data_IF_882089597306
#
_entry.id   IF_882089597306
#
_cell.length_a   1.000
_cell.length_b   1.000
_cell.length_c   1.000
_cell.angle_alpha   90.00
_cell.angle_beta   90.00
_cell.angle_gamma   90.00
#
_symmetry.space_group_name_H-M   'P 1'
#
loop_
_entity.id
_entity.type
_entity.pdbx_description
1 polymer ?
#
# COMPACT_ATOMS: atom_id res chain seq x y z
N UNK A 1 65.90 -30.97 53.09
CA UNK A 1 65.67 -29.84 51.65
C UNK A 1 64.20 -30.48 51.06
N UNK A 2 63.06 -29.89 51.17
CA UNK A 2 62.04 -30.04 50.26
C UNK A 2 62.35 -31.48 49.69
N UNK A 3 60.85 -32.16 49.68
CA UNK A 3 59.89 -32.82 48.62
C UNK A 3 58.52 -32.88 49.80
N UNK A 4 57.34 -32.72 48.81
CA UNK A 4 56.00 -33.28 49.19
C UNK A 4 55.21 -31.47 50.10
N UNK A 5 55.52 -30.57 49.16
CA UNK A 5 54.12 -29.68 49.32
C UNK A 5 53.52 -29.63 48.06
N UNK A 6 53.57 -30.11 46.98
CA UNK A 6 53.34 -29.93 45.43
C UNK A 6 52.24 -30.51 45.17
N UNK A 7 51.89 -32.13 45.38
CA UNK A 7 50.84 -32.87 45.62
C UNK A 7 49.31 -32.15 45.36
N UNK A 8 49.16 -31.54 46.72
CA UNK A 8 48.19 -31.12 47.03
C UNK A 8 47.83 -29.58 46.46
N UNK A 9 48.92 -28.63 45.93
CA UNK A 9 48.43 -27.89 44.93
C UNK A 9 48.11 -28.49 43.59
N UNK A 10 48.70 -29.39 42.92
CA UNK A 10 48.10 -29.81 41.66
C UNK A 10 47.01 -30.53 41.78
N UNK A 11 46.20 -30.85 42.81
CA UNK A 11 44.98 -31.58 42.61
C UNK A 11 44.03 -30.38 43.28
N UNK A 12 44.43 -29.31 43.39
CA UNK A 12 43.60 -28.06 43.64
C UNK A 12 43.17 -27.57 42.21
N UNK A 13 44.26 -27.55 41.71
CA UNK A 13 44.20 -27.21 39.84
C UNK A 13 43.32 -28.16 39.20
N UNK A 14 43.70 -29.41 39.28
CA UNK A 14 42.50 -30.20 38.61
C UNK A 14 41.13 -30.03 39.23
N UNK A 15 40.98 -29.80 40.42
CA UNK A 15 39.42 -29.71 41.24
C UNK A 15 38.64 -28.17 40.63
N UNK A 16 39.30 -27.08 39.64
CA UNK A 16 38.77 -26.09 39.30
C UNK A 16 38.29 -26.82 37.98
N UNK A 17 37.82 -27.73 37.97
CA UNK A 17 37.14 -27.85 36.40
C UNK A 17 36.52 -27.03 35.71
N UNK A 18 37.17 -25.73 34.93
CA UNK A 18 36.16 -24.73 34.23
C UNK A 18 35.62 -25.72 33.60
N UNK A 19 33.69 -25.50 33.62
CA UNK A 19 33.13 -26.14 32.59
C UNK A 19 32.88 -25.63 31.84
N UNK A 20 33.79 -25.51 30.50
CA UNK A 20 33.62 -25.07 29.65
C UNK A 20 32.25 -24.93 29.41
N UNK A 21 31.52 -23.27 29.30
CA UNK A 21 30.12 -23.13 28.75
C UNK A 21 29.88 -23.84 27.50
N UNK A 22 28.87 -24.75 27.70
CA UNK A 22 28.64 -25.00 25.97
C UNK A 22 28.73 -23.83 25.17
N UNK A 23 29.29 -23.93 23.90
CA UNK A 23 28.95 -22.41 22.96
C UNK A 23 27.55 -22.48 22.83
N UNK A 24 27.49 -21.06 23.30
CA UNK A 24 25.79 -20.67 22.66
C UNK A 24 24.88 -21.03 22.02
N UNK A 25 23.88 -22.13 21.79
CA UNK A 25 23.37 -23.10 21.30
C UNK A 25 23.31 -21.85 19.16
N UNK A 26 23.49 -22.51 18.52
CA UNK A 26 23.48 -21.56 17.18
C UNK A 26 21.72 -21.05 17.22
N UNK A 27 21.83 -19.70 17.08
CA UNK A 27 20.38 -19.12 16.95
C UNK A 27 19.90 -19.86 16.23
N UNK A 28 18.43 -20.03 16.50
CA UNK A 28 17.34 -20.36 15.46
C UNK A 28 17.76 -19.44 13.92
N UNK A 29 17.06 -19.89 12.98
CA UNK A 29 16.70 -19.36 11.86
C UNK A 29 15.24 -18.94 11.80
N UNK A 30 15.64 -17.51 10.97
CA UNK A 30 14.96 -16.61 10.97
C UNK A 30 13.42 -17.48 10.61
N UNK A 31 13.28 -18.21 9.56
CA UNK A 31 11.66 -18.97 9.80
C UNK A 31 11.21 -19.46 11.09
N UNK A 32 12.12 -19.71 11.80
CA UNK A 32 11.71 -20.61 13.11
C UNK A 32 11.01 -19.23 14.35
N UNK A 33 11.51 -18.05 14.18
CA UNK A 33 11.17 -16.42 14.59
C UNK A 33 9.91 -16.15 13.56
N UNK A 34 9.49 -16.42 12.46
CA UNK A 34 8.67 -16.15 12.05
C UNK A 34 7.15 -16.91 12.90
N UNK A 35 7.35 -17.90 12.34
CA UNK A 35 6.80 -19.08 13.10
C UNK A 35 6.15 -18.70 14.25
N UNK A 36 7.14 -18.58 15.27
CA UNK A 36 6.84 -17.96 16.81
C UNK A 36 6.07 -16.87 17.01
N UNK A 37 6.66 -15.52 15.85
CA UNK A 37 5.93 -14.50 15.46
C UNK A 37 4.32 -14.49 15.24
N UNK A 38 3.84 -15.35 14.47
CA UNK A 38 2.53 -15.62 14.29
C UNK A 38 1.69 -16.46 15.11
N UNK A 39 2.36 -17.26 16.04
CA UNK A 39 1.77 -17.88 16.90
C UNK A 39 1.52 -16.93 18.06
N UNK A 40 2.23 -16.27 18.66
CA UNK A 40 2.18 -15.13 19.50
C UNK A 40 1.32 -14.09 18.93
N UNK A 41 0.98 -13.48 17.22
CA UNK A 41 0.05 -12.59 16.99
C UNK A 41 -1.07 -13.10 16.97
N UNK A 42 -1.28 -14.63 17.26
CA UNK A 42 -2.71 -15.23 16.99
C UNK A 42 -3.22 -15.09 18.24
N UNK A 43 -2.14 -15.15 19.74
CA UNK A 43 -2.71 -15.07 21.11
C UNK A 43 -3.00 -13.64 21.52
N UNK A 44 -3.17 -12.99 20.52
CA UNK A 44 -2.76 -11.21 20.46
C UNK A 44 -1.95 -11.18 21.29
N UNK A 45 -0.91 -11.17 21.35
CA UNK A 45 0.06 -10.54 21.99
C UNK A 45 0.98 -10.06 20.96
N UNK A 46 0.91 -8.88 20.33
CA UNK A 46 1.01 -8.26 19.05
C UNK A 46 2.87 -7.58 19.38
N UNK A 47 3.01 -7.11 20.40
CA UNK A 47 3.98 -6.68 21.14
C UNK A 47 5.32 -6.91 20.66
N UNK A 48 5.29 -8.74 21.25
CA UNK A 48 6.04 -9.93 21.11
C UNK A 48 6.06 -10.71 20.16
N UNK A 49 5.05 -10.30 18.99
CA UNK A 49 4.64 -10.98 17.73
C UNK A 49 5.67 -9.93 16.66
N UNK A 50 5.18 -8.34 17.38
CA UNK A 50 6.44 -7.62 16.57
C UNK A 50 7.58 -8.02 16.96
N UNK A 51 8.63 -7.79 18.01
CA UNK A 51 10.04 -8.17 18.62
C UNK A 51 10.08 -9.50 17.70
N UNK A 52 9.43 -10.68 17.84
CA UNK A 52 9.93 -12.25 16.93
C UNK A 52 10.51 -11.89 15.47
N UNK A 53 9.10 -10.93 14.62
CA UNK A 53 9.39 -10.56 13.30
C UNK A 53 10.67 -9.95 13.30
N UNK A 54 11.05 -8.77 14.04
CA UNK A 54 12.47 -8.04 14.17
C UNK A 54 13.91 -8.50 14.43
N UNK A 55 13.62 -9.80 14.94
CA UNK A 55 14.68 -10.61 15.04
C UNK A 55 14.45 -11.91 13.74
N UNK A 56 13.66 -11.75 13.00
CA UNK A 56 13.60 -12.95 11.87
C UNK A 56 14.19 -12.15 11.09
N UNK A 57 13.94 -10.52 10.96
CA UNK A 57 14.41 -9.49 9.94
C UNK A 57 15.99 -9.38 10.22
N UNK A 58 16.41 -9.35 11.52
CA UNK A 58 18.08 -9.55 11.68
C UNK A 58 18.79 -10.58 11.37
N UNK A 59 17.99 -11.59 11.58
CA UNK A 59 18.96 -12.86 10.77
C UNK A 59 18.45 -12.87 9.73
N UNK A 60 17.82 -12.53 8.51
CA UNK A 60 17.85 -12.61 7.18
C UNK A 60 16.61 -11.23 6.87
N UNK A 61 17.74 -10.43 6.05
CA UNK A 61 17.23 -9.18 5.66
C UNK A 61 16.03 -9.60 4.76
N UNK A 62 16.18 -10.81 3.96
CA UNK A 62 15.29 -10.90 2.83
C UNK A 62 14.59 -11.92 3.12
N UNK A 63 14.44 -12.06 4.47
CA UNK A 63 12.73 -12.47 4.90
C UNK A 63 11.40 -11.71 5.06
N UNK A 64 11.06 -11.93 3.43
CA UNK A 64 9.63 -11.31 3.12
C UNK A 64 8.42 -11.48 3.86
N UNK A 65 7.80 -12.98 4.38
CA UNK A 65 7.22 -13.20 5.47
C UNK A 65 7.34 -12.80 7.29
N UNK A 66 8.90 -11.85 7.62
CA UNK A 66 9.15 -11.71 8.44
C UNK A 66 8.76 -9.98 8.40
N UNK A 67 8.89 -9.47 7.32
CA UNK A 67 8.60 -8.29 6.76
C UNK A 67 6.92 -8.24 7.00
N UNK A 68 6.18 -8.75 6.56
CA UNK A 68 4.45 -8.86 6.29
C UNK A 68 4.58 -9.26 7.88
N UNK A 69 4.69 -10.35 8.32
CA UNK A 69 4.10 -10.59 9.74
C UNK A 69 4.50 -9.19 10.95
N UNK A 70 5.39 -8.81 10.33
CA UNK A 70 6.04 -6.87 11.33
C UNK A 70 4.88 -5.93 11.08
N UNK A 71 4.50 -5.81 9.84
CA UNK A 71 3.10 -4.59 9.13
C UNK A 71 2.15 -5.11 10.09
N UNK A 72 1.37 -6.43 9.92
CA UNK A 72 0.02 -6.80 10.86
C UNK A 72 0.59 -6.36 12.11
N UNK A 73 1.52 -6.68 12.77
CA UNK A 73 1.91 -6.44 14.51
C UNK A 73 1.75 -4.85 14.90
N UNK A 74 2.49 -4.02 13.68
CA UNK A 74 2.56 -2.63 13.97
C UNK A 74 1.64 -2.24 13.74
N UNK A 75 0.39 -2.70 12.52
CA UNK A 75 -1.49 -2.01 12.68
C UNK A 75 -1.77 -2.52 13.83
N UNK A 76 -1.86 -3.00 14.29
CA UNK A 76 -2.09 -3.71 15.55
C UNK A 76 -1.58 -3.12 17.01
N UNK A 77 -0.31 -2.68 16.63
CA UNK A 77 0.27 -1.75 17.61
C UNK A 77 0.01 -0.34 17.20
N UNK A 78 -0.91 0.27 16.28
CA UNK A 78 -1.09 1.26 16.14
C UNK A 78 0.42 2.17 15.88
N UNK A 79 1.62 1.63 15.37
CA UNK A 79 2.78 1.93 14.79
C UNK A 79 2.55 2.01 13.26
N UNK A 80 1.71 3.26 13.08
CA UNK A 80 1.76 3.00 11.42
C UNK A 80 2.46 3.25 10.46
N UNK A 81 3.86 4.67 10.43
CA UNK A 81 5.20 4.50 9.70
C UNK A 81 5.34 2.90 9.63
N UNK A 82 5.85 2.25 10.54
CA UNK A 82 6.21 0.81 10.68
C UNK A 82 5.55 -0.08 10.31
N UNK A 83 4.43 -0.20 10.25
CA UNK A 83 3.38 -0.98 9.10
C UNK A 83 3.26 -0.70 8.01
N UNK A 84 3.07 0.71 7.54
CA UNK A 84 3.69 1.38 6.00
C UNK A 84 5.11 0.18 5.22
N UNK A 85 5.97 0.73 6.27
CA UNK A 85 6.95 0.89 5.92
C UNK A 85 7.34 -1.33 5.29
N UNK A 86 6.97 -2.49 6.41
CA UNK A 86 7.14 -3.20 6.87
C UNK A 86 6.05 -3.65 5.84
N UNK A 87 5.16 -3.24 4.89
CA UNK A 87 4.53 -3.75 3.80
C UNK A 87 4.90 -4.00 2.60
N UNK A 88 5.38 -2.56 2.92
CA UNK A 88 6.29 -2.17 1.49
C UNK A 88 7.69 -2.70 0.54
N UNK A 89 7.87 -2.96 1.89
CA UNK A 89 9.41 -3.65 2.19
C UNK A 89 9.25 -5.48 1.99
N UNK A 90 8.26 -5.78 2.37
CA UNK A 90 7.11 -7.12 1.96
C UNK A 90 7.31 -7.39 0.37
N UNK A 91 6.05 -6.50 0.09
CA UNK A 91 5.88 -6.03 -1.61
C UNK A 91 6.96 -6.32 -2.15
N UNK A 92 8.02 -5.14 -2.27
CA UNK A 92 9.34 -4.94 -2.92
C UNK A 92 10.30 -6.12 -2.93
N UNK A 93 10.10 -7.25 -1.55
CA UNK A 93 11.03 -8.52 -1.47
C UNK A 93 10.76 -9.28 -1.95
N UNK A 94 8.85 -9.38 -1.94
CA UNK A 94 8.68 -10.64 -3.54
C UNK A 94 8.46 -10.49 -4.65
N UNK A 95 8.93 -8.88 -4.69
CA UNK A 95 8.57 -8.77 -6.41
C UNK A 95 10.20 -8.93 -7.04
N UNK A 96 10.46 -8.59 -6.11
CA UNK A 96 12.42 -8.93 -6.84
C UNK A 96 12.66 -10.14 -6.53
N UNK A 97 12.20 -10.88 -5.87
CA UNK A 97 12.06 -12.45 -5.89
C UNK A 97 11.79 -13.43 -7.29
N UNK A 98 10.22 -13.01 -7.51
CA UNK A 98 9.54 -13.60 -7.80
C UNK A 98 8.89 -12.89 -8.98
N UNK A 99 9.47 -11.80 -9.42
CA UNK A 99 9.23 -10.72 -10.53
C UNK A 99 10.25 -10.14 -11.11
N UNK A 100 11.53 -10.66 -11.27
CA UNK A 100 12.83 -10.98 -12.20
C UNK A 100 13.45 -9.26 -12.15
N UNK A 101 13.11 -9.29 -10.67
CA UNK A 101 14.36 -7.67 -10.28
C UNK A 101 12.96 -6.17 -10.44
N UNK A 102 11.78 -6.10 -11.06
CA UNK A 102 10.89 -5.31 -11.03
C UNK A 102 10.19 -5.54 -9.58
N UNK A 103 10.73 -3.75 -8.74
CA UNK A 103 10.06 -3.66 -7.44
C UNK A 103 8.50 -3.02 -7.28
N UNK A 104 8.18 -2.53 -8.36
CA UNK A 104 6.88 -1.76 -8.80
C UNK A 104 5.91 -2.50 -9.34
N UNK A 105 5.82 -3.75 -9.24
CA UNK A 105 4.86 -4.74 -9.52
C UNK A 105 3.99 -4.69 -8.39
N UNK A 106 2.19 -4.36 -8.40
CA UNK A 106 1.63 -4.07 -9.74
C UNK A 106 1.18 -2.65 -10.24
N UNK A 107 1.92 -1.44 -9.42
CA UNK A 107 1.37 -0.64 -9.65
C UNK A 107 2.84 0.53 -10.14
N UNK A 108 2.53 1.65 -11.00
CA UNK A 108 3.80 2.22 -11.31
C UNK A 108 3.15 4.02 -11.27
N UNK A 109 4.04 4.44 -10.49
CA UNK A 109 4.04 5.75 -10.70
C UNK A 109 5.16 6.33 -12.00
N UNK A 110 4.01 7.22 -12.46
CA UNK A 110 4.52 8.17 -13.70
C UNK A 110 4.21 9.45 -13.83
N UNK A 111 5.18 10.16 -14.03
CA UNK A 111 4.91 11.75 -14.68
C UNK A 111 4.68 11.29 -16.79
N UNK A 112 3.72 11.91 -17.04
CA UNK A 112 3.26 12.28 -18.52
C UNK A 112 3.05 13.97 -18.59
N UNK A 113 3.37 13.57 -20.16
CA UNK A 113 3.15 14.98 -20.66
C UNK A 113 1.45 15.33 -21.42
N UNK A 114 1.28 16.13 -21.73
CA UNK A 114 -0.01 16.49 -22.29
C UNK A 114 -0.16 15.84 -23.67
N UNK A 115 1.23 15.91 -25.04
CA UNK A 115 1.33 14.83 -25.66
C UNK A 115 0.83 13.22 -25.31
N UNK A 116 1.09 12.81 -24.26
CA UNK A 116 0.91 11.80 -23.86
C UNK A 116 -0.21 11.91 -23.31
N UNK A 117 -1.06 11.71 -23.47
CA UNK A 117 -2.61 11.72 -22.84
C UNK A 117 -3.37 11.24 -24.15
N UNK A 118 -4.76 10.84 -23.63
CA UNK A 118 -5.27 10.51 -24.92
C UNK A 118 -6.61 10.98 -25.45
N UNK A 119 -7.04 11.80 -24.16
CA UNK A 119 -8.09 12.55 -24.40
C UNK A 119 -7.96 13.48 -22.62
N UNK A 120 -8.37 14.37 -23.00
CA UNK A 120 -8.45 15.15 -21.90
C UNK A 120 -10.06 16.31 -22.48
N UNK A 121 -10.38 17.15 -21.46
CA UNK A 121 -12.06 17.83 -22.05
C UNK A 121 -12.86 17.93 -20.60
N UNK A 122 -13.49 19.02 -21.49
CA UNK A 122 -14.59 19.74 -20.20
C UNK A 122 -15.75 19.13 -20.14
N UNK A 123 -15.80 18.41 -18.77
CA UNK A 123 -17.21 17.86 -18.98
C UNK A 123 -18.92 18.80 -18.96
N UNK A 124 -18.95 19.61 -18.34
CA UNK A 124 -19.42 20.93 -17.81
C UNK A 124 -19.29 22.14 -17.55
N UNK A 125 -19.58 22.92 -18.01
CA UNK A 125 -19.04 24.17 -17.67
C UNK A 125 -20.05 24.49 -16.62
N UNK A 126 -19.32 25.22 -15.43
CA UNK A 126 -20.56 25.41 -14.58
C UNK A 126 -20.38 26.81 -13.93
N UNK A 127 -19.54 27.56 -14.61
CA UNK A 127 -20.02 29.46 -14.73
C UNK A 127 -18.65 29.32 -15.83
N UNK A 128 -18.88 30.90 -16.35
CA UNK A 128 -17.79 31.37 -17.10
C UNK A 128 -16.28 31.50 -16.31
N UNK A 129 -16.74 31.11 -14.88
CA UNK A 129 -15.32 31.16 -13.94
C UNK A 129 -14.90 29.92 -13.48
N UNK A 130 -15.62 28.44 -13.89
CA UNK A 130 -15.65 27.07 -13.71
C UNK A 130 -15.95 26.18 -14.15
N UNK A 131 -14.98 25.34 -14.62
CA UNK A 131 -15.57 23.53 -15.74
C UNK A 131 -15.23 22.86 -14.66
N UNK A 132 -15.73 21.72 -15.17
CA UNK A 132 -15.78 20.61 -15.03
C UNK A 132 -14.57 19.96 -15.76
N UNK A 133 -13.48 19.12 -15.41
CA UNK A 133 -12.60 18.85 -16.52
C UNK A 133 -12.21 17.11 -16.21
N UNK A 134 -11.74 16.40 -17.53
CA UNK A 134 -11.11 15.23 -17.34
C UNK A 134 -9.75 14.86 -17.82
N UNK A 135 -8.77 13.88 -17.29
CA UNK A 135 -7.89 13.79 -18.07
C UNK A 135 -7.55 12.02 -17.88
N UNK A 136 -7.95 11.33 -19.17
CA UNK A 136 -6.87 10.05 -19.28
C UNK A 136 -5.51 10.43 -19.74
N UNK A 137 -5.08 9.44 -18.94
CA UNK A 137 -3.18 9.14 -19.36
C UNK A 137 -2.95 8.11 -20.48
N UNK A 138 -2.18 7.90 -21.59
CA UNK A 138 -2.19 6.83 -22.53
C UNK A 138 -1.81 5.80 -22.19
N UNK A 139 -1.32 5.38 -20.94
CA UNK A 139 -0.72 4.06 -20.60
C UNK A 139 -2.29 3.74 -20.24
N UNK A 140 -3.05 4.16 -19.76
CA UNK A 140 -4.50 3.54 -19.17
C UNK A 140 -5.11 3.16 -20.50
N UNK A 141 -5.04 1.65 -20.49
CA UNK A 141 -6.02 0.72 -21.19
C UNK A 141 -6.53 -0.30 -20.52
N UNK A 142 -7.87 -0.61 -20.57
CA UNK A 142 -9.02 -0.88 -19.52
C UNK A 142 -9.04 -2.36 -20.06
N UNK A 143 -9.36 -3.70 -19.48
CA UNK A 143 -9.07 -3.79 -18.29
C UNK A 143 -7.76 -4.30 -17.55
N UNK A 144 -6.75 -3.66 -18.92
CA UNK A 144 -5.22 -4.63 -18.40
C UNK A 144 -4.30 -3.66 -17.71
N UNK A 145 -4.37 -1.70 -17.65
CA UNK A 145 -3.85 -1.38 -17.12
C UNK A 145 -4.75 0.09 -16.58
N UNK A 146 -5.89 -0.21 -15.85
CA UNK A 146 -6.71 0.72 -14.71
C UNK A 146 -5.09 2.05 -14.05
N UNK A 147 -6.60 3.56 -14.15
CA UNK A 147 -6.18 4.22 -13.21
C UNK A 147 -6.28 3.43 -11.78
N UNK A 148 -5.12 3.74 -10.95
CA UNK A 148 -5.31 3.41 -9.57
C UNK A 148 -5.62 4.50 -8.95
N UNK A 149 -4.89 5.79 -8.62
CA UNK A 149 -4.81 7.17 -8.75
C UNK A 149 -4.47 7.73 -8.99
N UNK A 150 -4.02 9.13 -8.36
CA UNK A 150 -2.64 9.99 -8.70
C UNK A 150 -2.04 10.77 -7.81
N UNK A 151 -0.93 11.12 -8.20
CA UNK A 151 -0.31 12.19 -6.94
C UNK A 151 -0.53 13.64 -7.29
N UNK A 152 -0.24 14.25 -8.86
CA UNK A 152 -0.74 15.89 -8.88
C UNK A 152 -0.55 15.79 -10.50
N UNK A 153 -1.46 16.82 -10.79
CA UNK A 153 -1.99 17.40 -12.02
C UNK A 153 -1.03 18.61 -12.15
N UNK A 154 0.09 18.96 -12.65
CA UNK A 154 0.32 20.46 -12.82
C UNK A 154 0.41 21.19 -14.44
N UNK A 155 -0.32 22.69 -14.59
CA UNK A 155 -0.58 22.92 -15.32
C UNK A 155 0.19 24.30 -15.56
N UNK A 156 1.38 24.18 -16.49
CA UNK A 156 2.31 25.11 -17.44
C UNK A 156 1.62 26.26 -18.00
N UNK A 157 1.29 27.66 -16.60
CA UNK A 157 0.41 28.96 -17.67
C UNK A 157 1.89 30.02 -17.85
N UNK A 158 2.25 30.33 -18.51
CA UNK A 158 3.22 30.83 -19.02
C UNK A 158 4.64 30.29 -18.23
N UNK A 159 5.15 31.31 -16.68
CA UNK A 159 6.09 30.61 -16.33
C UNK A 159 5.59 30.14 -14.68
N UNK A 160 4.14 30.19 -14.71
CA UNK A 160 3.75 29.31 -13.41
C UNK A 160 3.01 28.44 -13.52
N UNK A 161 3.37 27.55 -12.23
CA UNK A 161 3.02 26.28 -12.45
C UNK A 161 1.32 25.97 -11.33
N UNK A 162 -0.15 26.04 -12.05
CA UNK A 162 -1.00 25.49 -11.09
C UNK A 162 -1.38 24.71 -10.93
N UNK A 163 -1.45 23.89 -10.06
CA UNK A 163 -3.00 22.67 -9.64
C UNK A 163 -4.00 22.87 -9.21
N UNK A 164 -4.64 22.47 -10.40
CA UNK A 164 -6.39 22.15 -10.31
C UNK A 164 -6.84 21.87 -9.17
N UNK A 165 -8.11 22.22 -8.73
CA UNK A 165 -8.65 21.25 -7.66
C UNK A 165 -9.71 19.85 -8.00
N UNK A 166 -8.89 18.96 -7.62
CA UNK A 166 -9.38 17.99 -8.29
C UNK A 166 -10.96 17.37 -7.03
N UNK A 167 -12.07 17.02 -8.29
CA UNK A 167 -13.03 16.11 -7.48
C UNK A 167 -13.42 14.90 -7.33
N UNK A 168 -13.04 13.78 -8.07
CA UNK A 168 -13.38 12.66 -8.18
C UNK A 168 -12.28 12.25 -9.03
N UNK A 169 -12.30 10.92 -9.41
CA UNK A 169 -11.71 9.88 -9.99
C UNK A 169 -12.45 8.13 -10.80
N UNK A 170 -12.09 7.79 -11.55
CA UNK A 170 -12.27 6.65 -12.23
C UNK A 170 -11.12 5.69 -12.62
N UNK A 171 -11.21 4.60 -13.36
CA UNK A 171 -10.49 3.58 -13.59
C UNK A 171 -9.59 3.96 -15.16
N UNK A 172 -10.30 5.41 -15.01
CA UNK A 172 -9.90 5.91 -16.65
C UNK A 172 -9.17 7.36 -16.68
N UNK A 173 -9.91 8.05 -16.01
CA UNK A 173 -9.70 9.29 -15.65
C UNK A 173 -9.15 10.30 -14.23
N UNK A 174 -8.75 11.27 -14.31
CA UNK A 174 -8.69 12.11 -13.05
C UNK A 174 -9.98 13.08 -13.60
N UNK A 175 -10.54 13.34 -12.58
CA UNK A 175 -11.43 14.41 -12.59
C UNK A 175 -11.34 15.65 -11.83
N UNK A 176 -11.43 17.06 -12.40
CA UNK A 176 -10.91 18.13 -11.38
C UNK A 176 -11.96 19.41 -11.75
N UNK A 177 -11.40 20.71 -11.43
CA UNK A 177 -12.13 22.00 -11.84
C UNK A 177 -11.34 23.11 -11.87
N UNK A 178 -11.29 23.88 -12.64
CA UNK A 178 -10.04 24.54 -13.53
C UNK A 178 -11.02 25.74 -13.99
N UNK A 179 -10.67 26.77 -13.88
CA UNK A 179 -11.30 28.54 -14.16
C UNK A 179 -10.58 28.76 -15.67
N UNK A 180 -9.85 28.32 -15.98
CA UNK A 180 -8.67 28.67 -17.51
C UNK A 180 -7.80 27.35 -17.58
N UNK A 181 -8.60 26.08 -17.92
CA UNK A 181 -7.60 25.04 -18.76
C UNK A 181 -7.39 25.64 -20.02
N UNK A 182 -6.32 25.42 -20.74
CA UNK A 182 -5.86 25.24 -21.87
C UNK A 182 -6.87 24.42 -22.71
N UNK A 183 -7.70 25.39 -23.55
CA UNK A 183 -8.59 24.73 -24.83
C UNK A 183 -7.63 24.33 -26.17
N UNK A 184 -8.28 23.50 -26.68
CA UNK A 184 -7.87 23.07 -28.37
C UNK A 184 -7.21 24.09 -28.99
N UNK A 185 -8.10 25.47 -28.92
CA UNK A 185 -7.30 26.58 -29.45
C UNK A 185 -7.11 27.20 -29.15
N UNK A 186 -6.06 27.19 -27.81
CA UNK A 186 -5.14 28.64 -27.39
C UNK A 186 -3.78 28.12 -27.51
N UNK A 187 -2.83 28.73 -27.99
CA UNK A 187 -1.89 29.17 -29.19
C UNK A 187 -0.46 28.46 -28.23
N UNK A 188 -0.28 27.32 -27.75
CA UNK A 188 0.75 26.76 -27.59
C UNK A 188 1.99 27.39 -26.72
N UNK A 189 1.58 27.19 -25.32
CA UNK A 189 2.64 27.57 -24.39
C UNK A 189 2.21 26.59 -23.47
N UNK A 190 1.15 26.36 -23.05
CA UNK A 190 0.98 25.23 -21.83
C UNK A 190 1.23 23.99 -21.78
N UNK A 191 1.41 23.39 -20.75
CA UNK A 191 2.11 21.87 -20.66
C UNK A 191 1.45 21.57 -19.26
N UNK A 192 0.86 20.50 -19.51
CA UNK A 192 -0.02 19.80 -18.36
C UNK A 192 1.13 18.75 -18.09
N UNK A 193 1.46 17.83 -16.80
CA UNK A 193 2.01 17.46 -16.50
C UNK A 193 1.10 16.23 -15.48
N UNK A 194 1.09 15.11 -15.32
CA UNK A 194 0.39 14.04 -14.54
C UNK A 194 1.11 13.15 -14.05
N UNK A 195 1.28 13.61 -12.75
CA UNK A 195 2.07 12.40 -12.01
C UNK A 195 0.55 11.07 -11.46
N UNK A 196 0.84 10.05 -11.96
CA UNK A 196 -0.35 8.90 -11.78
C UNK A 196 0.02 7.87 -11.14
N UNK A 197 -0.99 7.17 -10.90
CA UNK A 197 -0.38 5.62 -10.67
C UNK A 197 -1.42 4.54 -11.49
N UNK A 198 -0.89 4.03 -12.32
CA UNK A 198 -1.68 2.74 -12.84
C UNK A 198 -0.94 1.39 -12.64
N UNK A 199 -2.04 0.59 -12.52
CA UNK A 199 -1.71 -0.84 -12.60
C UNK A 199 -1.08 -1.20 -14.10
N UNK A 200 -0.21 -2.41 -14.02
CA UNK A 200 -0.14 -3.27 -15.42
C UNK A 200 -0.33 -4.72 -14.36
N UNK A 201 -1.14 -5.17 -15.39
CA UNK A 201 -1.46 -6.31 -14.77
C UNK A 201 -0.13 -7.80 -14.90
N UNK A 202 0.27 -8.19 -13.36
CA UNK A 202 1.25 -8.92 -13.58
C UNK A 202 0.91 -10.21 -14.34
N UNK A 203 2.06 -11.01 -15.35
CA UNK A 203 2.33 -11.94 -16.17
C UNK A 203 2.19 -13.29 -15.56
N UNK A 204 2.26 -13.06 -14.05
CA UNK A 204 2.60 -14.03 -12.53
C UNK A 204 1.69 -14.35 -11.68
N UNK A 205 1.36 -15.43 -11.43
CA UNK A 205 0.05 -15.32 -10.08
C UNK A 205 0.38 -14.57 -9.12
N UNK A 206 -0.01 -13.81 -8.57
CA UNK A 206 0.18 -13.17 -7.20
C UNK A 206 -0.37 -13.78 -5.64
N UNK A 207 0.81 -13.93 -4.59
CA UNK A 207 0.20 -14.88 -3.51
C UNK A 207 -0.95 -14.11 -2.73
N UNK A 208 -1.62 -14.99 -2.17
CA UNK A 208 -2.49 -14.17 -1.12
C UNK A 208 -1.72 -13.10 -0.43
N UNK A 209 -0.85 -13.20 0.42
CA UNK A 209 0.07 -12.60 1.53
C UNK A 209 0.35 -11.40 0.44
N UNK A 210 0.56 -10.66 -0.48
CA UNK A 210 0.66 -9.99 -1.07
C UNK A 210 -0.09 -8.68 -1.25
N UNK A 211 -1.67 -9.60 -1.49
CA UNK A 211 -2.89 -8.70 -1.58
C UNK A 211 -3.55 -8.34 -0.22
N UNK A 212 -2.87 -9.09 0.91
CA UNK A 212 -3.07 -8.84 2.53
C UNK A 212 -2.16 -7.48 2.64
N UNK A 213 -1.13 -7.46 2.83
CA UNK A 213 -0.28 -6.57 2.28
C UNK A 213 -0.53 -4.73 1.92
N UNK A 214 -1.04 -5.10 0.85
CA UNK A 214 -1.95 -4.08 0.38
C UNK A 214 -3.19 -3.96 0.83
N UNK A 215 -3.94 -4.64 1.37
CA UNK A 215 -4.65 -4.47 2.40
C UNK A 215 -4.50 -3.84 4.08
N UNK A 216 -3.17 -3.80 4.09
CA UNK A 216 -2.73 -3.24 5.50
C UNK A 216 -1.73 -1.95 5.23
N UNK A 217 -1.69 -1.59 3.83
CA UNK A 217 -1.50 -0.57 3.32
C UNK A 217 -2.04 0.23 3.32
N UNK A 218 -3.70 0.38 2.76
CA UNK A 218 -4.54 0.39 2.52
C UNK A 218 -4.88 0.96 4.24
N UNK A 219 -5.12 0.31 4.79
CA UNK A 219 -5.58 0.60 6.70
C UNK A 219 -4.74 1.36 7.12
N UNK A 220 -3.28 1.19 6.78
CA UNK A 220 -2.21 1.94 7.45
C UNK A 220 -2.00 3.36 6.60
N UNK A 221 -2.43 3.71 5.54
CA UNK A 221 -2.40 4.90 4.89
C UNK A 221 -3.88 5.98 5.39
N UNK A 222 -4.68 4.75 5.67
CA UNK A 222 -6.02 5.47 5.68
C UNK A 222 -6.19 5.77 7.08
N UNK A 223 -5.10 5.47 8.25
CA UNK A 223 -4.91 5.83 9.60
C UNK A 223 -4.20 7.43 9.58
N UNK A 224 -3.47 7.57 8.59
CA UNK A 224 -2.15 8.68 8.41
C UNK A 224 -3.39 9.76 7.87
N UNK A 225 -4.44 9.68 7.35
CA UNK A 225 -5.19 10.07 6.45
C UNK A 225 -4.71 10.49 4.92
N UNK A 226 -3.95 9.83 4.67
CA UNK A 226 -2.90 9.91 3.33
C UNK A 226 -4.15 8.85 2.35
N UNK A 227 -5.67 9.49 2.06
CA UNK A 227 -6.67 8.74 1.11
C UNK A 227 -5.94 8.46 0.15
N UNK A 228 -5.13 9.05 -0.84
CA UNK A 228 -4.63 9.05 -1.65
C UNK A 228 -3.37 7.57 -1.97
N UNK A 229 -2.76 7.40 -0.96
CA UNK A 229 -2.15 6.14 -0.88
C UNK A 229 -2.76 4.86 -0.78
N UNK A 230 -4.06 5.03 0.09
CA UNK A 230 -4.62 4.52 0.54
C UNK A 230 -5.40 3.69 -0.77
N UNK A 231 -5.67 4.38 -1.53
CA UNK A 231 -6.90 4.18 -2.75
C UNK A 231 -6.12 3.31 -3.77
N UNK A 232 -5.04 3.84 -3.50
CA UNK A 232 -3.25 3.29 -4.57
C UNK A 232 -3.66 1.80 -4.22
N UNK A 233 -3.68 1.91 -2.99
CA UNK A 233 -3.47 0.15 -2.36
C UNK A 233 -4.36 -0.57 -2.62
N UNK A 234 -5.34 -0.33 -1.89
CA UNK A 234 -6.93 -0.54 -1.96
C UNK A 234 -7.40 -1.29 -3.36
N UNK A 235 -6.87 -0.51 -4.50
CA UNK A 235 -7.06 -0.21 -6.24
C UNK A 235 -6.41 -1.23 -6.22
N UNK A 236 -5.30 -1.87 -6.39
CA UNK A 236 -4.37 -2.91 -6.44
C UNK A 236 -4.78 -4.76 -6.18
N UNK A 237 -5.85 -4.41 -4.76
CA UNK A 237 -6.67 -5.60 -4.42
C UNK A 237 -7.82 -5.77 -5.34
N UNK A 238 -8.78 -4.75 -5.48
CA UNK A 238 -9.95 -4.49 -5.73
C UNK A 238 -9.91 -4.98 -7.34
N UNK A 239 -8.62 -4.77 -8.12
CA UNK A 239 -8.50 -5.32 -9.76
C UNK A 239 -7.94 -6.46 -9.68
N UNK A 240 -7.56 -6.88 -8.55
CA UNK A 240 -6.19 -8.30 -9.10
C UNK A 240 -6.68 -9.65 -8.23
N UNK A 241 -7.18 -8.86 -7.30
CA UNK A 241 -7.67 -10.27 -6.12
C UNK A 241 -9.19 -10.55 -6.32
N UNK A 242 -9.58 -12.01 -5.91
CA UNK A 242 -10.96 -12.77 -6.11
C UNK A 242 -11.34 -12.57 -4.57
N UNK A 243 -12.74 -12.72 -4.52
CA UNK A 243 -13.53 -13.12 -3.12
C UNK A 243 -13.08 -13.76 -2.39
N UNK A 244 -12.07 -14.61 -2.60
CA UNK A 244 -11.25 -15.99 -1.58
C UNK A 244 -10.07 -15.09 -0.54
N UNK A 245 -10.59 -14.06 -0.72
CA UNK A 245 -8.67 -13.63 -0.20
C UNK A 245 -9.35 -13.30 1.39
N UNK A 246 -8.66 -13.77 2.18
CA UNK A 246 -8.75 -14.07 3.68
C UNK A 246 -7.39 -13.80 4.38
N UNK A 247 -7.68 -12.50 4.96
CA UNK A 247 -6.46 -13.15 6.41
C UNK A 247 -7.27 -14.26 7.81
N UNK A 248 -6.21 -14.76 7.96
CA UNK A 248 -6.81 -16.14 8.99
C UNK A 248 -6.46 -15.47 10.47
N UNK A 249 -6.14 -14.12 10.52
CA UNK A 249 -6.03 -14.04 12.00
C UNK A 249 -6.62 -12.23 12.37
N UNK A 250 -7.03 -11.89 13.56
CA UNK A 250 -7.58 -10.60 13.70
C UNK A 250 -6.95 -9.10 13.07
N UNK A 251 -7.07 -8.52 12.82
CA UNK A 251 -8.86 -8.06 12.19
C UNK A 251 -9.48 -8.55 11.21
N UNK A 252 -8.86 -9.68 11.43
CA UNK A 252 -10.36 -10.78 10.05
C UNK A 252 -10.31 -9.82 8.50
N UNK A 253 -9.49 -9.21 8.23
CA UNK A 253 -9.45 -8.85 6.74
C UNK A 253 -9.65 -9.32 5.91
N UNK A 254 -10.42 -9.09 4.77
CA UNK A 254 -10.70 -9.70 3.44
C UNK A 254 -11.59 -9.28 2.33
N UNK A 255 -11.52 -10.02 1.05
CA UNK A 255 -11.45 -9.16 -0.43
C UNK A 255 -12.91 -7.81 0.14
N UNK A 256 -13.98 -8.59 0.74
CA UNK A 256 -15.08 -7.40 0.96
C UNK A 256 -14.61 -5.75 2.36
N UNK A 257 -13.89 -6.57 3.20
CA UNK A 257 -13.47 -5.15 3.67
C UNK A 257 -12.26 -4.36 3.14
N UNK A 258 -11.36 -4.82 2.74
CA UNK A 258 -10.72 -4.03 2.00
C UNK A 258 -11.68 -3.19 0.73
N UNK A 259 -12.55 -3.97 0.19
CA UNK A 259 -13.10 -2.75 -0.91
C UNK A 259 -14.07 -1.95 -0.18
N UNK A 260 -14.82 -2.05 1.31
CA UNK A 260 -15.44 -1.08 1.86
C UNK A 260 -14.61 -0.08 2.86
N UNK A 261 -12.90 -0.17 3.23
CA UNK A 261 -12.63 0.43 3.49
C UNK A 261 -12.07 1.32 2.46
N UNK A 262 -11.61 1.09 0.96
CA UNK A 262 -11.31 1.40 0.14
C UNK A 262 -12.46 2.76 -0.62
N UNK A 263 -13.94 2.17 -0.55
CA UNK A 263 -15.08 3.22 -0.41
C UNK A 263 -14.97 4.07 0.44
N UNK A 264 -14.25 4.09 1.63
CA UNK A 264 -14.28 4.61 2.53
C UNK A 264 -13.46 5.81 2.62
N UNK A 265 -12.16 4.94 2.15
CA UNK A 265 -10.73 6.24 1.82
C UNK A 265 -11.14 7.31 0.62
N UNK A 266 -12.11 6.73 -0.21
CA UNK A 266 -13.02 7.66 -1.46
C UNK A 266 -13.52 8.73 -0.54
N UNK A 267 -14.63 8.25 0.07
CA UNK A 267 -15.59 9.01 0.90
C UNK A 267 -14.51 10.06 1.55
N UNK A 268 -13.74 9.84 2.08
CA UNK A 268 -12.80 10.57 3.30
C UNK A 268 -11.60 11.50 2.28
N UNK A 269 -11.94 11.08 0.82
CA UNK A 269 -10.70 12.65 0.07
C UNK A 269 -12.04 13.27 -0.95
N UNK A 270 -13.61 13.03 -0.79
CA UNK A 270 -14.06 13.34 -1.39
C UNK A 270 -14.63 12.68 -2.91
N UNK A 271 -13.99 12.02 -3.13
CA UNK A 271 -14.48 11.61 -4.03
C UNK A 271 -15.45 10.33 -4.46
N UNK A 272 -17.07 10.86 -4.70
CA UNK A 272 -18.31 10.75 -3.97
C UNK A 272 -18.49 9.24 -4.91
N UNK A 273 -18.37 9.67 -6.93
CA UNK A 273 -18.38 8.50 -7.79
C UNK A 273 -17.73 7.95 -7.91
N UNK A 274 -16.40 7.64 -7.25
CA UNK A 274 -15.64 6.81 -6.79
C UNK A 274 -15.96 5.51 -5.81
N UNK A 275 -16.57 6.08 -4.71
CA UNK A 275 -16.47 5.64 -3.65
C UNK A 275 -18.11 5.07 -3.92
N UNK A 276 -18.99 5.30 -4.49
CA UNK A 276 -20.35 4.96 -4.85
C UNK A 276 -20.49 3.56 -5.84
N UNK A 277 -19.01 3.71 -6.74
CA UNK A 277 -19.14 2.63 -7.52
C UNK A 277 -18.65 1.46 -6.76
N UNK A 278 -17.26 1.81 -5.83
CA UNK A 278 -17.20 0.60 -4.99
C UNK A 278 -18.00 -0.29 -4.19
N UNK A 279 -18.95 0.30 -3.62
CA UNK A 279 -20.31 0.20 -3.24
C UNK A 279 -21.18 -0.43 -3.96
N UNK A 280 -21.38 0.35 -5.03
CA UNK A 280 -22.48 -0.75 -5.88
C UNK A 280 -21.81 -1.82 -6.68
N UNK A 281 -20.21 -2.22 -6.89
CA UNK A 281 -19.62 -3.61 -6.65
C UNK A 281 -19.65 -4.43 -5.45
N UNK A 282 -20.07 -3.90 -4.11
CA UNK A 282 -20.09 -4.64 -3.13
C UNK A 282 -21.51 -4.77 -2.97
N UNK A 283 -22.76 -4.30 -3.37
CA UNK A 283 -24.07 -4.36 -3.36
C UNK A 283 -24.89 -4.21 -4.27
N UNK A 284 -24.69 -4.58 -5.55
CA UNK A 284 -25.49 -4.55 -6.89
C UNK A 284 -27.04 -4.05 -7.12
N UNK A 285 -27.49 -4.54 -5.58
CA UNK A 285 -28.62 -4.04 -5.73
C UNK A 285 -29.05 -2.47 -5.03
N UNK A 286 -28.06 -2.05 -4.17
CA UNK A 286 -27.71 -1.11 -3.77
C UNK A 286 -28.27 0.07 -5.03
N UNK A 287 -29.44 0.79 -4.60
CA UNK A 287 -29.56 2.51 -5.25
C UNK A 287 -28.63 3.28 -4.93
N UNK A 288 -28.10 3.97 -5.67
CA UNK A 288 -27.15 4.99 -5.15
C UNK A 288 -28.12 6.44 -5.30
N UNK A 289 -27.99 7.56 -4.28
CA UNK A 289 -28.31 8.56 -4.68
C UNK A 289 -28.63 9.43 -6.04
N UNK A 290 -28.95 10.31 -6.23
CA UNK A 290 -29.87 10.42 -8.24
C UNK A 290 -28.71 11.03 -8.82
N UNK A 291 -27.80 12.13 -7.58
CA UNK A 291 -26.24 12.33 -8.29
C UNK A 291 -25.03 11.92 -7.64
N UNK A 292 -24.49 11.57 -7.60
CA UNK A 292 -23.18 10.37 -6.91
C UNK A 292 -21.48 11.71 -7.10
N UNK A 293 -21.94 12.38 -7.33
CA UNK A 293 -21.13 13.36 -7.72
C UNK A 293 -21.79 14.61 -7.20
N UNK A 294 -22.19 14.94 -6.26
CA UNK A 294 -23.18 15.98 -5.84
C UNK A 294 -22.35 15.96 -4.15
N UNK A 295 -21.56 16.52 -3.54
CA UNK A 295 -20.97 16.40 -2.55
C UNK A 295 -21.89 17.27 -1.11
N UNK A 296 -23.04 18.12 -1.78
CA UNK A 296 -24.04 17.93 -0.95
C UNK A 296 -25.41 17.02 -0.55
N UNK A 297 -25.77 16.23 -1.83
CA UNK A 297 -26.40 15.27 -1.94
C UNK A 297 -26.01 14.36 -0.49
N UNK A 298 -26.87 14.88 0.32
CA UNK A 298 -26.67 14.11 1.62
C UNK A 298 -27.02 12.89 1.20
N UNK A 299 -25.97 11.87 1.32
CA UNK A 299 -25.96 10.71 1.77
C UNK A 299 -27.14 10.13 2.86
N UNK A 300 -28.12 10.00 2.66
CA UNK A 300 -29.17 9.59 4.03
C UNK A 300 -28.35 8.30 4.72
N UNK A 301 -27.52 7.81 5.14
CA UNK A 301 -26.90 6.91 5.84
C UNK A 301 -27.96 6.65 6.83
#
# INVERSE_FOLDING_TARGET
MKKIVILPVIMLIIACGIEKNKPPEPLPPSEEYVKKGWEEYKKGNFDYAYALFDTAIVLDAYNEEAYYGKGWASTQLSKVEDAISAYSFSIILWSIKENFGKPDVPFFNEIIAESETNYWGIDTLISDTLAKWHIKPKKINLPNSPLLSYSSVKIKKGTKYVEPSYYDISDEYIYFLDSKFPRDTDTLEDTIFVNYYYLEKPQIQIPAKVYLAYSGLLASNFMKEDYLSAIVAGNVVRHLCDTTLKFEYYPYINYIKTKAFLAYSAYKKNFMGFCVKILMELDPNWVPPSDPFDPDAKVYI
#
